data_IF_561273179421
#
_entry.id   IF_561273179421
#
_cell.length_a   1.000
_cell.length_b   1.000
_cell.length_c   1.000
_cell.angle_alpha   90.00
_cell.angle_beta   90.00
_cell.angle_gamma   90.00
#
_symmetry.space_group_name_H-M   'P 1'
#
loop_
_entity.id
_entity.type
_entity.pdbx_description
1 polymer ?
#
# COMPACT_ATOMS: atom_id res chain seq x y z
N UNK A 1 -15.02 22.32 -20.74
CA UNK A 1 -14.54 21.52 -21.58
C UNK A 1 -14.99 19.74 -21.51
N UNK A 2 -15.57 19.73 -22.55
CA UNK A 2 -16.32 18.04 -22.80
C UNK A 2 -14.94 17.39 -22.71
N UNK A 3 -15.04 16.96 -21.61
CA UNK A 3 -13.99 15.01 -21.33
C UNK A 3 -14.02 14.23 -22.96
N UNK A 4 -12.86 15.01 -23.19
CA UNK A 4 -13.15 13.48 -24.61
C UNK A 4 -13.09 12.47 -24.31
N UNK A 5 -13.12 11.61 -23.10
CA UNK A 5 -13.47 10.24 -22.82
C UNK A 5 -15.02 10.07 -23.18
N UNK A 6 -15.70 10.72 -23.04
CA UNK A 6 -17.26 10.63 -23.22
C UNK A 6 -17.17 10.16 -24.20
N UNK A 7 -17.22 10.90 -25.43
CA UNK A 7 -17.35 10.72 -27.20
C UNK A 7 -16.57 9.82 -28.24
N UNK A 8 -15.64 8.58 -26.88
CA UNK A 8 -15.01 7.72 -27.52
C UNK A 8 -15.35 6.43 -26.89
N UNK A 9 -15.83 5.34 -27.74
CA UNK A 9 -16.12 3.73 -27.58
C UNK A 9 -15.17 3.33 -26.37
N UNK A 10 -15.25 2.66 -25.72
CA UNK A 10 -14.40 2.11 -24.58
C UNK A 10 -13.39 1.31 -25.09
N UNK A 11 -13.06 0.37 -26.30
CA UNK A 11 -12.80 -0.41 -27.10
C UNK A 11 -11.96 0.26 -27.83
N UNK A 12 -12.14 1.37 -28.42
CA UNK A 12 -10.87 2.45 -29.20
C UNK A 12 -10.23 3.46 -27.97
N UNK A 13 -10.68 3.69 -26.71
CA UNK A 13 -9.93 4.10 -25.81
C UNK A 13 -8.51 3.09 -25.64
N UNK A 14 -9.20 1.68 -25.53
CA UNK A 14 -7.83 0.64 -25.03
C UNK A 14 -7.02 0.55 -26.07
N UNK A 15 -7.08 0.68 -27.01
CA UNK A 15 -6.49 0.31 -28.15
C UNK A 15 -5.44 1.61 -28.58
N UNK A 16 -6.09 3.11 -28.32
CA UNK A 16 -5.36 4.48 -28.18
C UNK A 16 -4.83 4.20 -27.13
N UNK A 17 -4.87 3.87 -25.88
CA UNK A 17 -4.12 3.99 -24.45
C UNK A 17 -3.02 2.85 -25.00
N UNK A 18 -3.38 1.84 -25.34
CA UNK A 18 -2.18 0.93 -25.57
C UNK A 18 -1.47 1.02 -26.93
N UNK A 19 -1.18 1.74 -27.71
CA UNK A 19 -0.73 2.67 -28.75
C UNK A 19 -0.25 3.61 -28.04
N UNK A 20 -0.56 4.72 -27.07
CA UNK A 20 -0.12 5.89 -26.81
C UNK A 20 0.95 5.36 -25.80
N UNK A 21 0.64 4.46 -24.89
CA UNK A 21 1.43 3.49 -23.86
C UNK A 21 2.58 2.77 -24.80
N UNK A 22 2.75 2.55 -25.86
CA UNK A 22 3.80 1.83 -26.21
C UNK A 22 4.35 2.98 -26.90
N UNK A 23 3.93 4.31 -27.66
CA UNK A 23 4.86 5.17 -28.17
C UNK A 23 5.17 6.05 -26.89
N UNK A 24 4.30 6.34 -25.92
CA UNK A 24 4.71 7.30 -25.08
C UNK A 24 6.19 6.47 -23.80
N UNK A 25 5.49 5.17 -24.21
CA UNK A 25 7.11 4.13 -23.18
C UNK A 25 8.39 4.06 -24.12
N UNK A 26 8.01 4.61 -25.76
CA UNK A 26 9.28 4.41 -25.97
C UNK A 26 9.74 6.12 -25.73
N UNK A 27 9.27 6.90 -25.11
CA UNK A 27 9.79 8.32 -25.12
C UNK A 27 9.82 8.62 -23.40
N UNK A 28 9.11 8.42 -22.98
CA UNK A 28 8.41 8.83 -21.59
C UNK A 28 9.12 8.28 -20.48
N UNK A 29 10.63 8.25 -20.87
CA UNK A 29 11.72 7.57 -19.60
C UNK A 29 12.23 8.98 -18.68
N UNK A 30 12.70 8.60 -17.59
CA UNK A 30 13.34 9.76 -17.15
C UNK A 30 14.30 10.39 -17.58
N UNK A 31 15.06 9.83 -18.62
CA UNK A 31 16.08 10.22 -19.39
C UNK A 31 15.96 11.36 -20.74
N UNK A 32 14.64 10.84 -20.93
CA UNK A 32 14.19 11.54 -21.79
C UNK A 32 13.38 12.82 -21.67
N UNK A 33 12.03 12.84 -20.67
CA UNK A 33 11.49 13.33 -19.89
C UNK A 33 12.04 14.78 -19.46
N UNK A 34 13.71 14.87 -19.26
CA UNK A 34 13.68 16.63 -19.14
C UNK A 34 14.31 17.01 -20.65
N UNK A 35 14.04 16.30 -21.53
CA UNK A 35 14.15 17.26 -22.44
C UNK A 35 13.34 17.63 -23.02
N UNK A 36 11.57 17.36 -22.66
CA UNK A 36 10.36 18.08 -22.55
C UNK A 36 11.03 19.47 -22.29
N UNK A 37 10.08 20.39 -23.71
CA UNK A 37 10.26 21.68 -23.80
C UNK A 37 9.10 22.77 -22.64
N UNK A 38 8.34 21.73 -22.88
CA UNK A 38 7.42 22.11 -21.47
C UNK A 38 7.47 21.27 -19.86
N UNK A 39 6.58 22.44 -18.92
CA UNK A 39 6.33 21.83 -17.45
C UNK A 39 5.30 20.84 -17.95
N UNK A 40 5.18 20.06 -17.20
CA UNK A 40 4.08 18.64 -16.78
C UNK A 40 2.62 19.45 -16.67
N UNK A 41 2.66 20.23 -16.17
CA UNK A 41 1.33 21.09 -16.05
C UNK A 41 1.02 21.56 -17.27
N UNK A 42 1.71 21.74 -18.58
CA UNK A 42 1.30 22.10 -19.73
C UNK A 42 0.93 20.76 -20.61
N UNK A 43 2.40 20.02 -20.56
CA UNK A 43 2.23 18.72 -21.42
C UNK A 43 3.35 18.02 -20.98
N UNK A 44 3.03 16.20 -20.33
CA UNK A 44 4.02 15.52 -20.60
C UNK A 44 4.00 15.40 -18.91
N UNK A 45 4.83 14.37 -18.71
CA UNK A 45 5.09 13.89 -17.98
C UNK A 45 5.86 14.93 -16.58
N UNK A 46 6.35 14.11 -15.79
CA UNK A 46 7.15 15.20 -14.75
C UNK A 46 8.65 15.23 -15.67
N UNK A 47 9.09 15.83 -15.84
CA UNK A 47 10.85 16.34 -16.17
C UNK A 47 12.48 15.79 -15.29
N UNK A 48 11.88 15.99 -13.95
CA UNK A 48 12.66 15.16 -13.84
C UNK A 48 12.30 14.22 -12.06
N UNK A 49 13.21 13.48 -12.10
CA UNK A 49 12.92 13.14 -10.48
C UNK A 49 14.16 12.94 -9.25
N UNK A 50 13.74 13.08 -8.34
CA UNK A 50 14.79 13.00 -6.93
C UNK A 50 14.43 12.29 -5.34
N UNK A 51 15.29 11.53 -5.12
CA UNK A 51 14.85 11.25 -3.67
C UNK A 51 14.60 12.90 -2.76
N UNK A 52 13.51 12.21 -1.77
CA UNK A 52 13.27 13.82 -1.26
C UNK A 52 13.82 14.17 -0.12
N UNK A 53 14.75 13.46 0.30
CA UNK A 53 16.49 14.13 1.06
C UNK A 53 17.19 14.73 0.19
N UNK A 54 17.42 14.73 -1.03
CA UNK A 54 18.32 15.15 -2.07
C UNK A 54 17.69 16.15 -2.57
N UNK A 55 16.39 16.27 -2.98
CA UNK A 55 15.39 17.28 -3.12
C UNK A 55 15.22 18.41 -2.12
N UNK A 56 14.66 18.44 -0.88
CA UNK A 56 14.70 18.98 0.47
C UNK A 56 15.91 19.66 0.81
N UNK A 57 17.39 19.24 0.15
CA UNK A 57 18.49 20.05 0.81
C UNK A 57 18.96 21.12 -0.57
N UNK A 58 18.14 20.08 -2.06
CA UNK A 58 18.62 21.28 -2.99
C UNK A 58 18.03 22.45 -3.09
N UNK A 59 16.57 22.15 -2.96
CA UNK A 59 15.71 23.01 -2.66
C UNK A 59 15.23 24.39 -1.47
N UNK A 60 15.83 23.88 -0.38
CA UNK A 60 15.39 24.72 0.85
C UNK A 60 14.38 24.05 1.46
N UNK A 61 14.20 23.06 1.23
CA UNK A 61 12.31 22.87 1.57
C UNK A 61 13.13 21.56 2.96
N UNK A 62 12.06 21.63 3.76
CA UNK A 62 12.27 20.72 5.18
C UNK A 62 12.19 19.13 4.99
N UNK A 63 13.04 18.67 5.34
CA UNK A 63 13.28 16.68 5.44
C UNK A 63 13.66 16.78 7.20
N UNK A 64 12.85 15.36 7.37
CA UNK A 64 12.83 14.77 8.82
C UNK A 64 12.75 13.27 8.75
N UNK A 65 14.21 13.47 8.84
CA UNK A 65 14.72 11.65 9.30
C UNK A 65 13.29 11.39 10.54
N UNK A 66 12.95 10.04 10.28
CA UNK A 66 12.26 9.33 11.77
C UNK A 66 12.68 8.40 11.74
N UNK A 67 12.99 7.42 10.65
CA UNK A 67 13.78 6.07 10.59
C UNK A 67 14.82 6.03 10.22
N UNK A 68 16.44 5.40 10.49
CA UNK A 68 16.84 5.74 10.18
C UNK A 68 17.24 4.70 8.67
N UNK A 69 18.02 4.78 7.42
CA UNK A 69 18.11 3.19 7.09
C UNK A 69 18.77 2.26 7.75
N UNK A 70 18.65 0.62 7.27
CA UNK A 70 19.04 0.13 8.16
C UNK A 70 18.73 -1.70 7.98
N UNK A 71 19.33 -2.56 8.12
CA UNK A 71 19.02 -3.38 7.44
C UNK A 71 17.53 -4.60 8.62
N UNK A 72 16.65 -4.83 8.19
CA UNK A 72 15.82 -5.90 8.28
C UNK A 72 16.09 -6.86 8.71
N UNK A 73 16.30 -7.49 9.68
CA UNK A 73 16.40 -8.79 9.93
C UNK A 73 15.52 -9.31 10.22
N UNK A 74 14.93 -10.67 10.01
CA UNK A 74 13.19 -11.35 9.82
C UNK A 74 13.71 -12.55 10.43
N UNK A 75 12.78 -13.40 10.94
CA UNK A 75 12.32 -14.84 10.92
C UNK A 75 12.91 -15.05 9.49
N UNK A 76 13.38 -16.30 9.37
CA UNK A 76 12.89 -17.30 8.14
C UNK A 76 11.24 -17.50 8.39
N UNK A 77 10.66 -17.88 6.43
CA UNK A 77 9.05 -18.08 6.43
C UNK A 77 9.98 -19.25 6.04
N UNK A 78 8.64 -20.18 7.06
CA UNK A 78 8.19 -22.12 6.97
C UNK A 78 7.36 -22.49 5.42
N UNK A 79 8.25 -22.30 4.66
CA UNK A 79 7.32 -22.87 3.06
C UNK A 79 7.41 -24.36 3.24
N UNK A 80 5.52 -24.65 3.68
CA UNK A 80 5.97 -26.21 3.89
C UNK A 80 6.25 -27.15 2.91
N UNK A 81 5.48 -27.00 1.08
CA UNK A 81 5.79 -27.60 0.10
C UNK A 81 6.39 -27.30 -1.19
N UNK A 82 7.19 -26.12 -0.83
CA UNK A 82 7.44 -25.18 -2.08
C UNK A 82 8.34 -24.50 -1.13
N UNK A 83 9.41 -23.80 -2.07
CA UNK A 83 10.44 -22.90 -1.68
C UNK A 83 10.55 -21.40 -2.38
N UNK A 84 10.21 -20.48 -1.06
CA UNK A 84 9.75 -19.13 -1.85
C UNK A 84 11.44 -18.79 -2.08
N UNK A 85 11.73 -18.15 -3.07
CA UNK A 85 12.98 -17.70 -3.08
C UNK A 85 12.97 -15.93 -2.95
N UNK A 86 11.78 -15.67 -3.39
CA UNK A 86 11.75 -14.23 -3.14
C UNK A 86 11.34 -13.76 -1.44
N UNK A 87 10.93 -14.82 -1.03
CA UNK A 87 10.67 -14.52 0.46
C UNK A 87 12.02 -14.72 1.43
N UNK A 88 12.33 -15.54 0.66
CA UNK A 88 14.20 -15.98 1.45
C UNK A 88 14.71 -14.25 1.46
N UNK A 89 15.12 -13.84 0.64
CA UNK A 89 15.73 -12.70 -0.32
C UNK A 89 15.67 -11.38 0.72
N UNK A 90 13.78 -11.15 1.55
CA UNK A 90 13.47 -10.49 2.72
C UNK A 90 14.01 -11.04 3.85
N UNK A 91 14.81 -12.16 4.31
CA UNK A 91 15.28 -12.13 5.64
C UNK A 91 16.55 -11.09 6.16
N UNK A 92 16.99 -10.75 4.52
CA UNK A 92 17.76 -9.39 5.15
C UNK A 92 17.84 -8.50 4.26
N UNK A 93 17.15 -7.82 4.47
CA UNK A 93 17.02 -6.61 3.44
C UNK A 93 17.27 -4.60 4.15
N UNK A 94 18.06 -4.04 3.25
CA UNK A 94 18.83 -3.09 3.24
C UNK A 94 16.64 -2.18 3.28
N UNK A 95 16.55 -1.75 4.33
CA UNK A 95 15.30 -0.62 4.08
C UNK A 95 16.29 0.47 3.99
N UNK A 96 14.63 1.62 3.13
CA UNK A 96 15.54 2.86 3.00
C UNK A 96 15.28 3.31 4.31
N UNK A 97 16.02 4.98 4.43
CA UNK A 97 15.49 5.80 5.66
C UNK A 97 13.97 6.13 5.06
N UNK A 98 13.07 6.34 6.33
CA UNK A 98 11.55 6.64 6.33
C UNK A 98 11.34 8.37 7.03
N UNK A 99 11.07 8.86 6.66
CA UNK A 99 10.76 10.41 7.11
C UNK A 99 9.74 11.20 6.14
N UNK A 100 9.71 12.67 6.65
CA UNK A 100 8.57 13.25 6.25
C UNK A 100 8.94 14.70 5.93
N UNK A 101 8.67 15.04 4.55
CA UNK A 101 8.81 16.19 3.87
C UNK A 101 7.99 17.07 3.80
N UNK A 102 8.32 18.37 4.43
CA UNK A 102 7.64 19.86 3.81
C UNK A 102 7.95 20.51 2.59
N UNK A 103 6.58 20.29 2.05
CA UNK A 103 6.95 20.96 0.67
C UNK A 103 5.99 21.87 0.35
N UNK A 104 6.19 22.70 -0.87
CA UNK A 104 5.58 24.14 -0.97
C UNK A 104 4.86 23.48 -2.41
N UNK A 105 3.79 24.23 -3.06
CA UNK A 105 3.39 24.14 -4.51
C UNK A 105 3.29 22.62 -4.85
N UNK A 106 3.50 21.61 -4.18
CA UNK A 106 3.39 20.37 -4.34
C UNK A 106 2.06 19.43 -5.20
N UNK A 107 2.17 18.99 -6.23
CA UNK A 107 0.94 18.77 -6.43
C UNK A 107 1.07 16.74 -6.29
N UNK A 108 -0.44 16.35 -5.83
CA UNK A 108 -0.60 14.70 -5.60
C UNK A 108 -1.56 14.51 -6.49
N UNK A 109 -0.72 13.19 -6.62
CA UNK A 109 -1.79 13.24 -8.24
C UNK A 109 -2.36 11.50 -8.12
N UNK A 110 -3.92 11.70 -8.26
CA UNK A 110 -4.79 10.45 -7.95
C UNK A 110 -4.95 9.54 -8.77
N UNK A 111 -5.35 8.35 -8.40
CA UNK A 111 -5.61 7.56 -7.36
C UNK A 111 -4.52 7.26 -6.23
N UNK A 112 -3.01 7.22 -6.79
CA UNK A 112 -2.12 6.71 -6.20
C UNK A 112 -0.90 7.53 -5.44
N UNK A 113 -1.74 9.22 -5.44
CA UNK A 113 -0.57 9.91 -4.48
C UNK A 113 0.28 10.07 -4.77
N UNK A 114 0.82 10.24 -5.85
CA UNK A 114 2.38 10.52 -6.56
C UNK A 114 2.46 11.36 -6.57
N UNK A 115 3.96 12.18 -5.95
CA UNK A 115 4.12 13.01 -5.65
C UNK A 115 5.21 14.60 -6.72
N UNK A 116 4.60 15.18 -7.29
CA UNK A 116 5.21 16.06 -7.71
C UNK A 116 5.59 17.33 -7.46
N UNK A 117 6.68 17.59 -6.91
CA UNK A 117 7.08 18.99 -6.21
C UNK A 117 7.24 20.12 -7.30
N UNK A 118 8.01 21.67 -6.51
CA UNK A 118 8.71 22.43 -7.76
C UNK A 118 9.35 21.86 -8.32
N UNK A 119 9.51 22.60 -9.64
CA UNK A 119 10.67 22.62 -10.46
C UNK A 119 10.51 21.77 -11.29
N UNK A 120 8.80 20.60 -11.29
CA UNK A 120 8.69 19.30 -11.79
C UNK A 120 9.34 18.30 -11.73
N UNK A 121 9.30 18.24 -10.48
CA UNK A 121 10.37 16.65 -10.20
C UNK A 121 9.55 15.96 -8.88
N UNK A 122 9.54 14.54 -10.07
CA UNK A 122 8.60 13.80 -8.87
C UNK A 122 9.18 12.90 -7.78
N UNK A 123 8.92 12.21 -6.69
CA UNK A 123 9.17 12.21 -5.69
C UNK A 123 8.94 10.43 -5.35
N UNK A 124 9.74 10.07 -6.16
CA UNK A 124 9.50 8.57 -5.25
C UNK A 124 9.17 7.52 -4.61
N UNK A 125 10.08 8.37 -3.35
CA UNK A 125 9.98 7.49 -2.04
C UNK A 125 8.58 7.85 -1.47
N UNK A 126 8.09 8.46 -1.64
CA UNK A 126 6.11 8.43 -1.24
C UNK A 126 5.34 7.10 -2.29
N UNK A 127 5.95 6.36 -2.89
CA UNK A 127 5.40 5.51 -3.62
C UNK A 127 5.80 3.82 -3.83
N UNK A 128 5.18 3.07 -4.33
CA UNK A 128 6.08 1.72 -4.55
C UNK A 128 7.30 1.59 -5.26
N UNK A 129 7.96 2.87 -6.38
CA UNK A 129 8.69 3.37 -6.89
C UNK A 129 9.34 3.75 -6.43
N UNK A 130 9.78 4.17 -5.18
CA UNK A 130 10.86 4.53 -4.26
C UNK A 130 11.99 3.97 -4.58
N UNK A 131 12.90 2.65 -5.02
CA UNK A 131 13.92 2.38 -6.00
C UNK A 131 13.57 2.03 -7.43
N UNK A 132 12.41 2.17 -7.98
CA UNK A 132 12.55 1.94 -9.27
C UNK A 132 11.50 2.71 -10.24
N UNK A 133 12.10 4.42 -9.48
CA UNK A 133 11.36 6.14 -10.30
C UNK A 133 11.22 5.88 -11.49
N UNK A 134 12.28 5.10 -12.32
CA UNK A 134 11.92 5.16 -14.12
C UNK A 134 10.95 3.84 -14.47
N UNK A 135 10.31 3.37 -14.01
CA UNK A 135 9.11 2.14 -13.78
C UNK A 135 7.89 2.71 -13.99
N UNK A 136 7.82 4.07 -12.74
CA UNK A 136 6.89 4.97 -12.34
C UNK A 136 5.33 4.94 -13.43
N UNK A 137 4.34 4.71 -13.44
CA UNK A 137 3.16 5.10 -14.72
C UNK A 137 2.95 6.60 -14.87
N UNK A 138 3.69 7.60 -13.66
CA UNK A 138 3.19 8.85 -14.03
C UNK A 138 4.13 9.09 -14.95
N UNK A 139 5.32 8.22 -15.68
CA UNK A 139 5.54 8.80 -17.07
C UNK A 139 4.59 8.56 -18.38
N UNK A 140 3.52 8.01 -17.73
CA UNK A 140 2.60 7.78 -19.01
C UNK A 140 1.31 8.54 -19.02
N UNK A 141 1.46 9.73 -18.13
CA UNK A 141 0.65 10.86 -17.90
C UNK A 141 0.48 12.15 -19.35
N UNK A 142 -0.37 12.35 -20.24
CA UNK A 142 0.01 13.33 -20.80
C UNK A 142 -0.19 14.91 -20.27
N UNK A 143 -0.68 15.00 -19.01
CA UNK A 143 -0.51 15.87 -18.47
C UNK A 143 -0.74 15.92 -16.98
N UNK A 144 -0.01 17.01 -15.91
CA UNK A 144 0.12 16.86 -14.80
C UNK A 144 -0.58 18.10 -14.10
N UNK A 145 -1.40 19.18 -14.96
CA UNK A 145 -2.33 20.16 -14.52
C UNK A 145 -2.66 20.08 -13.36
N UNK A 146 -2.96 20.77 -12.39
CA UNK A 146 -3.62 20.54 -11.24
C UNK A 146 -5.21 20.73 -11.90
N UNK A 147 -5.95 20.01 -10.98
CA UNK A 147 -7.55 20.51 -11.66
C UNK A 147 -8.48 21.14 -10.18
N UNK A 148 -7.09 21.10 -9.05
CA UNK A 148 -8.12 21.85 -7.81
C UNK A 148 -6.33 22.18 -7.06
N UNK A 149 -6.69 23.46 -6.18
CA UNK A 149 -5.86 23.66 -5.38
C UNK A 149 -6.38 23.49 -3.65
N UNK A 150 -5.28 23.01 -2.69
CA UNK A 150 -5.87 23.02 -1.54
C UNK A 150 -5.08 24.23 -0.95
N UNK A 151 -5.90 25.20 -0.09
CA UNK A 151 -5.13 26.24 0.27
C UNK A 151 -4.45 25.91 2.08
N UNK A 152 -3.58 26.36 2.61
CA UNK A 152 -3.11 25.91 3.74
C UNK A 152 -2.26 24.53 3.75
N UNK A 153 -2.14 23.71 5.08
CA UNK A 153 -1.64 22.50 5.08
C UNK A 153 -1.76 21.49 4.97
N UNK A 154 -1.74 20.57 3.98
CA UNK A 154 -2.49 19.67 3.72
C UNK A 154 -1.44 18.21 4.01
N UNK A 155 -1.48 17.51 4.80
CA UNK A 155 -1.33 15.62 5.01
C UNK A 155 -1.55 15.01 3.73
N UNK A 156 -0.48 14.12 3.23
CA UNK A 156 -0.79 12.96 2.39
C UNK A 156 -0.77 11.55 2.79
N UNK A 157 -1.76 11.25 3.17
CA UNK A 157 -1.57 9.50 2.69
C UNK A 157 -1.90 8.54 2.45
N UNK A 158 -2.02 8.75 1.06
CA UNK A 158 -2.07 8.30 -0.28
C UNK A 158 -1.14 7.92 -0.93
N UNK A 159 -1.26 6.55 -1.16
CA UNK A 159 -0.12 5.82 -2.30
C UNK A 159 -0.59 4.88 -2.86
N UNK A 160 0.65 4.04 -3.93
CA UNK A 160 0.03 3.08 -4.44
C UNK A 160 -1.09 1.93 -4.25
N UNK A 161 -1.92 1.76 -4.60
CA UNK A 161 -3.15 0.29 -4.34
C UNK A 161 -3.87 0.78 -2.83
N UNK A 162 -3.71 1.76 -2.40
CA UNK A 162 -4.33 2.09 -0.88
C UNK A 162 -5.56 2.80 -1.32
N UNK A 163 -6.91 2.23 -2.44
CA UNK A 163 -7.90 1.80 -2.46
C UNK A 163 -8.06 0.51 -2.03
N UNK A 164 -7.13 -0.48 -1.72
CA UNK A 164 -7.37 -1.82 -1.38
C UNK A 164 -6.94 -1.49 -0.15
N UNK A 165 -7.60 -2.31 0.75
CA UNK A 165 -7.86 -2.47 2.04
C UNK A 165 -6.29 -3.04 2.92
N UNK A 166 -6.33 -4.14 1.87
CA UNK A 166 -4.35 -4.56 2.63
C UNK A 166 -3.08 -2.94 2.32
N UNK A 167 -3.32 -2.58 1.71
CA UNK A 167 -2.84 -1.58 1.32
C UNK A 167 -2.86 -0.21 1.71
N UNK A 168 -3.79 0.06 2.47
CA UNK A 168 -4.47 1.16 3.12
C UNK A 168 -3.53 0.47 4.65
N UNK A 169 -4.20 -0.36 5.44
CA UNK A 169 -3.09 -1.05 6.33
C UNK A 169 -1.68 -0.95 6.14
N UNK A 170 -1.04 -2.11 5.28
CA UNK A 170 0.56 -1.75 5.54
C UNK A 170 1.16 -0.51 5.01
N UNK A 171 0.92 0.29 3.88
CA UNK A 171 1.49 1.28 2.83
C UNK A 171 0.71 2.62 3.37
N UNK A 172 -0.33 2.88 3.67
CA UNK A 172 -1.13 4.57 2.93
C UNK A 172 -1.27 4.57 4.88
N UNK A 173 -2.25 4.35 6.25
CA UNK A 173 -2.25 4.57 7.54
C UNK A 173 -1.33 4.32 8.45
N UNK A 174 -0.27 3.61 8.18
CA UNK A 174 1.11 3.70 9.17
C UNK A 174 1.99 4.91 8.81
N UNK A 175 1.91 5.68 7.70
CA UNK A 175 2.60 6.86 7.69
C UNK A 175 2.05 7.96 8.66
N UNK A 176 0.79 8.17 9.72
CA UNK A 176 0.55 8.21 10.48
C UNK A 176 1.14 8.69 11.59
N UNK A 177 1.96 7.26 11.52
CA UNK A 177 3.34 7.21 12.71
C UNK A 177 4.49 8.05 12.25
N UNK A 178 5.15 8.37 10.90
CA UNK A 178 6.23 8.94 10.98
C UNK A 178 5.44 10.76 11.07
N UNK A 179 4.29 10.98 10.67
CA UNK A 179 3.88 12.35 10.85
C UNK A 179 4.20 12.62 11.96
N UNK A 180 3.17 11.42 12.94
CA UNK A 180 3.34 12.16 14.78
C UNK A 180 4.83 12.25 15.18
N UNK A 181 5.78 11.28 14.99
CA UNK A 181 6.91 10.84 15.26
C UNK A 181 7.98 11.97 15.34
N UNK A 182 7.92 12.74 13.77
CA UNK A 182 8.23 14.10 13.46
C UNK A 182 7.77 15.24 14.11
N UNK A 183 6.99 15.06 14.99
CA UNK A 183 6.58 16.10 15.55
C UNK A 183 5.75 17.09 14.66
N UNK A 184 4.87 16.69 14.38
CA UNK A 184 3.39 17.17 14.18
C UNK A 184 1.96 16.64 14.12
N UNK A 185 1.24 17.77 14.66
CA UNK A 185 0.32 17.10 15.43
C UNK A 185 -0.94 17.49 14.19
N UNK A 186 -2.14 17.19 14.42
CA UNK A 186 -3.45 17.23 14.07
C UNK A 186 -3.81 18.83 13.43
N UNK A 187 -3.25 19.83 14.45
CA UNK A 187 -3.68 21.26 14.77
C UNK A 187 -2.62 21.71 13.93
N UNK A 188 -1.59 21.25 13.23
CA UNK A 188 -0.51 21.74 11.99
C UNK A 188 -1.11 21.67 10.71
N UNK A 189 -2.32 21.12 10.71
CA UNK A 189 -3.08 20.66 9.35
C UNK A 189 -4.22 20.87 9.37
N UNK A 190 -4.42 21.34 7.42
CA UNK A 190 -6.21 21.95 7.49
C UNK A 190 -6.43 20.83 6.61
N UNK A 191 -6.08 19.52 6.12
CA UNK A 191 -6.38 19.19 5.17
C UNK A 191 -5.79 17.74 5.08
N UNK A 192 -6.53 16.35 5.57
CA UNK A 192 -5.33 15.50 5.12
C UNK A 192 -5.74 14.31 3.73
N UNK A 193 -5.39 14.25 3.08
CA UNK A 193 -5.73 13.59 1.84
C UNK A 193 -6.00 11.44 2.36
N UNK A 194 -6.47 11.15 2.37
CA UNK A 194 -7.00 9.90 2.51
C UNK A 194 -7.23 8.97 1.60
N UNK A 195 -6.91 7.94 1.13
CA UNK A 195 -7.56 6.57 0.12
C UNK A 195 -9.02 6.53 0.56
N UNK A 196 -9.64 6.12 -0.88
CA UNK A 196 -10.94 5.53 -0.35
C UNK A 196 -11.57 4.93 0.85
N UNK A 197 -12.26 5.86 1.67
CA UNK A 197 -12.73 5.11 2.58
C UNK A 197 -14.55 5.38 2.62
N UNK A 198 -14.88 3.81 1.26
CA UNK A 198 -15.95 3.96 0.65
C UNK A 198 -16.72 2.68 1.72
N UNK A 199 -15.65 1.55 2.57
CA UNK A 199 -16.26 0.47 3.13
C UNK A 199 -15.81 1.41 4.77
N UNK A 200 -16.78 0.29 5.65
CA UNK A 200 -16.88 0.85 7.34
C UNK A 200 -15.77 0.08 7.59
N UNK A 201 -14.78 -0.86 7.10
CA UNK A 201 -13.91 -1.30 7.80
C UNK A 201 -12.56 -0.04 7.28
N UNK A 202 -12.54 0.40 6.14
CA UNK A 202 -11.59 1.45 6.14
C UNK A 202 -11.96 2.23 6.83
N UNK A 203 -13.41 2.79 7.40
CA UNK A 203 -13.76 4.31 8.00
C UNK A 203 -13.04 4.01 9.00
N UNK A 204 -12.99 3.14 10.02
CA UNK A 204 -12.75 2.23 11.21
C UNK A 204 -11.11 2.37 11.28
N UNK A 205 -10.62 1.67 10.31
CA UNK A 205 -9.19 1.74 10.48
C UNK A 205 -8.77 3.37 10.34
N UNK A 206 -9.09 4.62 9.50
CA UNK A 206 -8.54 5.64 9.55
C UNK A 206 -8.68 6.31 10.99
N UNK A 207 -9.96 5.95 11.34
CA UNK A 207 -10.71 6.23 12.97
C UNK A 207 -9.75 5.70 13.85
N UNK A 208 -9.71 4.45 13.78
CA UNK A 208 -8.47 4.15 14.95
C UNK A 208 -6.35 4.88 14.93
N UNK A 209 -6.37 5.51 13.61
CA UNK A 209 -5.02 6.09 13.71
C UNK A 209 -5.47 7.97 14.30
N UNK A 210 -6.95 8.26 14.30
CA UNK A 210 -7.29 9.38 15.24
C UNK A 210 -6.93 10.80 14.35
N UNK A 211 -7.58 10.12 12.90
CA UNK A 211 -7.56 11.32 12.14
C UNK A 211 -8.65 11.86 12.55
N UNK A 212 -8.54 13.46 12.57
CA UNK A 212 -10.03 14.22 12.19
C UNK A 212 -10.70 14.21 11.08
N UNK A 213 -11.85 13.80 11.30
CA UNK A 213 -13.60 13.41 10.44
C UNK A 213 -13.49 14.56 9.46
N UNK A 214 -13.53 15.40 10.08
CA UNK A 214 -13.71 17.22 9.37
C UNK A 214 -12.29 17.71 8.32
N UNK A 215 -11.42 16.90 8.77
CA UNK A 215 -9.98 17.46 8.08
C UNK A 215 -9.83 16.37 6.75
N UNK A 216 -10.65 15.31 6.74
CA UNK A 216 -10.24 14.06 5.75
C UNK A 216 -10.98 14.68 4.13
N UNK A 217 -9.97 14.10 3.31
CA UNK A 217 -10.27 14.58 1.89
C UNK A 217 -10.38 13.78 1.28
N UNK A 218 -10.84 12.60 0.82
CA UNK A 218 -11.02 11.15 -0.34
C UNK A 218 -10.33 11.77 -1.14
N UNK A 219 -8.72 11.65 -1.73
CA UNK A 219 -8.15 11.97 -2.62
C UNK A 219 -8.75 11.75 -3.81
N UNK A 220 -9.32 10.87 -3.94
CA UNK A 220 -10.37 9.83 -5.25
C UNK A 220 -11.52 11.51 -5.86
N UNK A 221 -11.57 12.42 -5.05
CA UNK A 221 -12.33 13.90 -5.39
C UNK A 221 -11.61 14.54 -6.45
N UNK A 222 -10.28 14.27 -6.63
CA UNK A 222 -9.18 15.25 -7.45
C UNK A 222 -8.44 13.73 -8.47
N UNK A 223 -8.51 15.12 -9.87
CA UNK A 223 -7.33 14.04 -10.87
C UNK A 223 -6.12 14.25 -10.49
N UNK A 224 -5.94 15.57 -10.06
CA UNK A 224 -4.43 16.28 -9.84
C UNK A 224 -4.84 16.95 -8.87
N UNK A 225 -4.30 17.30 -7.84
CA UNK A 225 -4.22 18.48 -6.62
C UNK A 225 -3.25 19.40 -6.21
N UNK A 226 -3.19 20.34 -6.64
CA UNK A 226 -2.21 21.42 -5.86
C UNK A 226 -2.18 21.78 -4.55
N UNK A 227 -1.10 21.53 -3.59
CA UNK A 227 -0.90 21.93 -2.16
C UNK A 227 -0.27 23.02 -1.97
N UNK A 228 -0.51 23.86 -1.39
CA UNK A 228 0.22 25.40 -0.77
C UNK A 228 1.32 24.62 -0.07
N UNK A 229 0.94 24.09 0.67
CA UNK A 229 1.84 22.95 2.07
C UNK A 229 1.49 21.98 1.95
N UNK A 230 2.36 20.85 1.34
CA UNK A 230 1.86 19.39 1.40
C UNK A 230 3.41 18.97 2.56
N UNK A 231 2.21 18.24 3.89
CA UNK A 231 3.24 17.32 4.69
C UNK A 231 3.36 15.94 4.38
N UNK A 232 4.07 15.38 3.40
CA UNK A 232 4.41 14.31 2.99
C UNK A 232 5.35 13.38 3.42
N UNK A 233 4.67 12.36 4.35
CA UNK A 233 5.41 10.86 4.58
C UNK A 233 6.29 9.90 3.56
N UNK A 234 7.46 9.80 3.53
CA UNK A 234 7.59 8.42 3.14
C UNK A 234 6.75 6.94 2.81
N UNK A 235 7.45 6.33 2.00
CA UNK A 235 6.64 4.87 1.55
C UNK A 235 6.83 4.53 3.16
N UNK A 236 6.77 3.48 3.80
CA UNK A 236 6.52 2.52 4.94
C UNK A 236 7.98 1.81 4.48
N UNK A 237 8.23 1.57 4.02
CA UNK A 237 9.32 0.50 3.44
C UNK A 237 9.90 0.88 1.99
N UNK A 238 9.72 -0.71 1.41
CA UNK A 238 9.93 -1.39 0.05
C UNK A 238 8.47 -1.79 -0.35
N UNK A 239 8.59 -2.10 -1.65
CA UNK A 239 7.36 -2.83 -1.72
C UNK A 239 6.78 -3.77 -1.53
N UNK A 240 5.46 -5.22 -1.13
CA UNK A 240 5.75 -5.75 -0.03
C UNK A 240 6.49 -6.57 0.72
N UNK A 241 7.46 -5.32 1.34
CA UNK A 241 8.37 -5.59 2.26
C UNK A 241 7.69 -4.30 3.70
N UNK A 242 7.03 -5.26 4.75
CA UNK A 242 6.15 -4.05 5.63
C UNK A 242 7.64 -4.08 6.76
N UNK A 243 8.26 -3.09 7.37
CA UNK A 243 9.21 -2.84 8.27
C UNK A 243 8.49 -2.75 9.92
N UNK A 244 9.55 -3.48 10.78
CA UNK A 244 8.34 -3.59 11.93
C UNK A 244 7.82 -2.91 12.69
N UNK A 245 8.26 -1.69 12.76
CA UNK A 245 7.27 -0.35 13.34
C UNK A 245 6.00 -0.52 12.99
N UNK A 246 5.51 -0.80 11.48
CA UNK A 246 4.38 -0.80 11.50
C UNK A 246 3.52 -1.49 11.99
N UNK A 247 3.87 -3.07 12.27
CA UNK A 247 3.40 -3.61 13.38
C UNK A 247 3.12 -3.40 14.67
N UNK A 248 4.33 -2.40 14.74
CA UNK A 248 4.29 -1.91 16.53
C UNK A 248 3.33 -0.61 16.00
N UNK A 249 3.36 0.18 15.02
CA UNK A 249 1.97 1.20 15.25
C UNK A 249 0.95 0.91 15.06
N UNK A 250 0.22 -0.33 14.61
CA UNK A 250 -0.77 -0.96 14.40
C UNK A 250 -1.08 -1.36 15.90
N UNK A 251 -0.20 -2.22 16.62
CA UNK A 251 -0.46 -2.90 17.88
C UNK A 251 -0.36 -1.38 18.97
N UNK A 252 0.07 -0.41 18.87
CA UNK A 252 -0.05 0.78 19.74
C UNK A 252 -1.67 1.20 19.76
N UNK A 253 -2.35 1.10 18.33
CA UNK A 253 -3.68 1.67 17.87
C UNK A 253 -4.94 0.89 18.66
N UNK A 254 -4.91 -0.50 18.89
CA UNK A 254 -5.18 -1.57 19.30
C UNK A 254 -5.87 -1.39 20.49
N UNK A 255 -7.25 -1.55 20.57
CA UNK A 255 -7.42 -2.15 22.27
C UNK A 255 -6.70 -3.59 22.98
N UNK A 256 -6.18 -3.33 23.92
CA UNK A 256 -5.36 -3.97 24.40
C UNK A 256 -6.79 -5.57 25.05
N UNK A 257 -6.80 -6.53 23.39
CA UNK A 257 -7.69 -7.76 23.92
C UNK A 257 -6.69 -8.91 24.01
N UNK A 258 -7.29 -9.19 25.12
CA UNK A 258 -6.54 -10.34 25.90
C UNK A 258 -6.84 -12.26 24.78
N UNK A 259 -5.30 -12.80 24.31
CA UNK A 259 -5.27 -13.53 23.63
C UNK A 259 -6.20 -14.48 24.36
N UNK A 260 -6.89 -15.73 23.69
CA UNK A 260 -7.98 -16.45 24.30
C UNK A 260 -7.63 -17.68 23.61
N UNK A 261 -6.34 -17.92 23.39
CA UNK A 261 -5.82 -19.29 22.65
C UNK A 261 -7.03 -19.55 21.53
N UNK A 262 -7.84 -18.85 20.43
CA UNK A 262 -8.62 -19.33 19.60
C UNK A 262 -7.67 -19.84 18.33
N UNK A 263 -8.11 -20.67 17.47
CA UNK A 263 -8.01 -21.38 16.21
C UNK A 263 -8.89 -20.97 15.41
N UNK A 264 -8.26 -19.75 14.25
CA UNK A 264 -9.20 -19.45 13.23
C UNK A 264 -8.81 -19.69 12.28
N UNK A 265 -9.94 -20.13 11.37
CA UNK A 265 -10.05 -20.46 9.86
C UNK A 265 -10.83 -19.31 8.70
N UNK A 266 -10.21 -18.85 8.39
CA UNK A 266 -10.28 -17.18 7.51
C UNK A 266 -11.16 -17.85 6.21
N UNK A 267 -12.06 -18.30 6.02
CA UNK A 267 -13.05 -18.58 4.92
C UNK A 267 -12.98 -17.54 4.00
N UNK A 268 -13.07 -17.71 2.90
CA UNK A 268 -13.11 -16.54 1.56
C UNK A 268 -14.50 -17.44 0.85
N UNK A 269 -15.09 -17.69 0.90
CA UNK A 269 -16.50 -18.57 0.68
C UNK A 269 -16.95 -17.39 0.18
N UNK A 270 -17.45 -17.67 -1.13
CA UNK A 270 -18.26 -16.59 -1.76
C UNK A 270 -17.82 -15.32 -2.26
N UNK A 271 -16.19 -15.11 -2.01
CA UNK A 271 -15.16 -14.22 -2.76
C UNK A 271 -14.15 -14.29 -4.13
N UNK A 272 -14.00 -13.66 -4.18
CA UNK A 272 -13.44 -13.65 -6.03
C UNK A 272 -12.25 -14.74 -6.04
N UNK A 273 -11.75 -15.10 -5.03
CA UNK A 273 -10.49 -16.09 -4.73
C UNK A 273 -10.82 -16.87 -3.42
N UNK A 274 -11.48 -18.02 -3.77
CA UNK A 274 -11.96 -18.92 -2.88
C UNK A 274 -10.88 -20.46 -2.91
N UNK A 275 -10.78 -21.07 -1.93
CA UNK A 275 -10.24 -21.92 -1.82
C UNK A 275 -11.26 -23.24 -1.95
N UNK A 276 -11.14 -24.04 -3.38
CA UNK A 276 -11.87 -24.70 -4.26
C UNK A 276 -12.24 -26.07 -3.18
N UNK A 277 -12.07 -26.54 -2.64
CA UNK A 277 -11.94 -27.83 -1.67
C UNK A 277 -12.10 -27.51 0.17
N UNK A 278 -12.54 -26.65 -0.12
CA UNK A 278 -12.31 -25.58 1.16
C UNK A 278 -13.33 -26.63 2.43
N UNK A 279 -14.29 -26.98 1.51
CA UNK A 279 -15.29 -28.50 2.17
C UNK A 279 -14.73 -29.45 2.67
N UNK A 280 -13.27 -30.08 1.92
CA UNK A 280 -12.59 -31.40 2.39
C UNK A 280 -11.86 -31.14 3.67
N UNK A 281 -11.43 -29.72 3.58
CA UNK A 281 -10.97 -29.19 4.67
C UNK A 281 -11.75 -28.74 5.87
N UNK A 282 -12.96 -28.61 6.19
CA UNK A 282 -13.27 -28.75 7.37
C UNK A 282 -13.85 -29.46 8.32
N UNK A 283 -13.83 -30.90 7.82
CA UNK A 283 -13.78 -31.58 8.87
C UNK A 283 -12.39 -31.79 9.93
N UNK A 284 -11.37 -31.79 9.03
CA UNK A 284 -9.86 -31.45 9.43
C UNK A 284 -9.82 -30.26 10.47
N UNK A 285 -9.84 -29.14 10.16
CA UNK A 285 -10.03 -27.84 11.17
C UNK A 285 -10.77 -28.09 12.25
N UNK A 286 -12.15 -28.46 11.97
CA UNK A 286 -12.89 -28.75 13.05
C UNK A 286 -12.62 -29.68 14.08
N UNK A 287 -11.96 -31.02 14.14
CA UNK A 287 -11.34 -32.07 14.54
C UNK A 287 -9.86 -31.41 15.25
N UNK A 288 -9.37 -30.05 14.56
CA UNK A 288 -8.19 -29.49 15.45
C UNK A 288 -8.53 -28.47 16.33
N UNK A 289 -9.72 -28.23 16.82
CA UNK A 289 -10.67 -26.81 16.92
C UNK A 289 -10.49 -25.46 16.50
N UNK A 290 -10.35 -25.43 15.13
CA UNK A 290 -10.63 -24.09 14.60
C UNK A 290 -11.99 -23.89 14.16
N UNK A 291 -12.14 -22.28 14.16
CA UNK A 291 -13.36 -21.83 14.10
C UNK A 291 -13.72 -21.19 12.77
N UNK A 292 -14.59 -21.32 11.95
CA UNK A 292 -14.64 -21.18 10.52
C UNK A 292 -15.29 -19.81 11.01
N UNK A 293 -14.34 -18.11 10.22
CA UNK A 293 -15.20 -17.47 10.00
C UNK A 293 -14.88 -16.87 8.91
N UNK A 294 -16.02 -16.32 7.62
CA UNK A 294 -16.47 -16.17 6.58
C UNK A 294 -16.21 -14.90 7.00
N UNK A 295 -15.03 -14.36 6.04
CA UNK A 295 -14.43 -13.21 5.75
C UNK A 295 -15.18 -12.28 4.23
N UNK A 296 -15.96 -11.23 4.12
CA UNK A 296 -16.28 -10.02 3.25
C UNK A 296 -17.18 -8.85 3.69
N UNK A 297 -17.82 -9.38 4.93
CA UNK A 297 -18.45 -7.66 5.10
C UNK A 297 -18.39 -7.19 6.26
N UNK A 298 -17.58 -8.01 7.52
CA UNK A 298 -17.50 -7.44 8.74
C UNK A 298 -16.01 -7.30 8.82
N UNK A 299 -15.58 -6.26 9.68
CA UNK A 299 -13.93 -6.38 10.24
C UNK A 299 -13.36 -7.34 10.99
N UNK A 300 -12.83 -8.50 10.86
CA UNK A 300 -12.42 -9.12 11.82
C UNK A 300 -11.26 -9.22 12.52
N UNK A 301 -10.98 -7.68 12.70
CA UNK A 301 -9.89 -7.36 13.55
C UNK A 301 -10.23 -7.43 15.16
N UNK A 302 -11.35 -7.50 15.61
CA UNK A 302 -11.76 -7.67 17.16
C UNK A 302 -11.91 -9.43 17.29
N UNK A 303 -11.36 -10.31 16.55
CA UNK A 303 -11.49 -11.64 16.53
C UNK A 303 -10.01 -11.86 16.60
N UNK A 304 -8.86 -11.36 15.70
CA UNK A 304 -8.05 -11.66 15.21
C UNK A 304 -6.72 -11.73 16.52
N UNK A 305 -7.21 -10.41 17.37
CA UNK A 305 -5.83 -10.15 18.39
C UNK A 305 -6.56 -11.87 19.83
N UNK A 306 -7.37 -12.20 19.58
CA UNK A 306 -7.73 -13.10 20.70
C UNK A 306 -7.06 -14.33 19.83
N UNK A 307 -6.85 -14.80 19.13
CA UNK A 307 -6.21 -15.95 18.18
C UNK A 307 -4.76 -16.21 18.54
N UNK A 308 -4.44 -17.35 18.57
CA UNK A 308 -3.26 -17.98 18.91
C UNK A 308 -2.64 -19.02 17.78
N UNK A 309 -4.10 -19.27 16.32
CA UNK A 309 -2.89 -19.89 15.59
C UNK A 309 -4.41 -19.01 14.11
N UNK A 310 -4.00 -18.49 13.59
CA UNK A 310 -4.67 -17.93 12.42
C UNK A 310 -4.52 -19.34 10.72
N UNK A 311 -5.25 -19.69 9.94
CA UNK A 311 -5.38 -19.56 8.82
C UNK A 311 -6.08 -19.38 7.62
N UNK A 312 -5.71 -18.64 6.61
CA UNK A 312 -6.70 -18.54 5.44
C UNK A 312 -5.82 -18.53 4.13
N UNK A 313 -6.95 -18.52 3.43
CA UNK A 313 -6.32 -17.94 1.50
C UNK A 313 -5.33 -17.05 1.56
N UNK A 314 -5.09 -17.06 0.79
CA UNK A 314 -4.08 -15.44 0.71
C UNK A 314 -5.15 -14.32 0.17
N UNK A 315 -4.93 -13.26 0.95
CA UNK A 315 -6.30 -11.87 0.35
C UNK A 315 -6.19 -11.03 1.44
N UNK A 316 -7.04 -9.92 1.38
CA UNK A 316 -6.97 -8.93 2.13
C UNK A 316 -7.52 -9.16 3.64
N UNK A 317 -8.62 -9.89 3.91
CA UNK A 317 -8.69 -10.81 5.10
C UNK A 317 -7.74 -10.93 6.18
N UNK A 318 -6.24 -11.36 5.84
CA UNK A 318 -5.32 -11.44 5.94
C UNK A 318 -4.57 -10.34 6.41
N UNK A 319 -4.87 -9.30 6.42
CA UNK A 319 -4.24 -8.06 6.49
C UNK A 319 -4.29 -7.78 8.31
N UNK A 320 -5.43 -7.77 8.54
CA UNK A 320 -5.89 -7.88 10.24
C UNK A 320 -5.15 -8.54 11.01
N UNK A 321 -4.31 -9.84 10.48
CA UNK A 321 -2.60 -10.16 11.42
C UNK A 321 -2.12 -9.00 12.28
N UNK A 322 -2.03 -7.88 11.51
CA UNK A 322 -1.18 -6.76 12.10
C UNK A 322 -1.82 -6.36 14.04
N UNK A 323 -3.06 -6.50 13.82
CA UNK A 323 -3.64 -6.61 14.97
C UNK A 323 -2.97 -7.29 16.04
N UNK A 324 -2.82 -8.72 15.75
CA UNK A 324 -2.89 -10.17 16.47
C UNK A 324 -1.03 -9.69 17.45
N UNK A 325 -1.16 -10.78 18.84
CA UNK A 325 -0.25 -10.72 19.74
C UNK A 325 0.27 -11.06 19.06
N UNK A 326 2.26 -10.57 19.55
CA UNK A 326 3.26 -11.48 19.22
C UNK A 326 3.44 -12.50 19.60
N UNK A 327 4.08 -13.97 19.02
CA UNK A 327 3.78 -15.22 19.37
C UNK A 327 2.63 -15.57 18.67
N UNK A 328 1.43 -15.65 18.23
CA UNK A 328 0.86 -15.97 17.73
C UNK A 328 0.89 -16.93 16.20
N UNK A 329 0.69 -17.34 15.71
CA UNK A 329 0.84 -18.14 14.20
C UNK A 329 0.03 -17.92 13.17
N UNK A 330 0.49 -17.39 11.57
CA UNK A 330 -0.23 -17.18 10.86
C UNK A 330 -0.06 -18.74 9.62
N UNK A 331 -0.84 -18.79 9.07
CA UNK A 331 -0.53 -20.12 8.31
C UNK A 331 -1.36 -19.57 6.65
N UNK A 332 -0.86 -18.95 5.86
CA UNK A 332 -0.52 -19.30 4.44
C UNK A 332 -1.18 -19.57 3.74
N UNK A 333 -2.34 -20.29 2.79
CA UNK A 333 -3.09 -20.86 2.18
C UNK A 333 -2.26 -19.94 0.89
N UNK A 334 -1.36 -20.13 0.17
CA UNK A 334 -0.38 -19.42 -1.20
C UNK A 334 -1.32 -19.83 -2.47
N UNK A 335 -2.03 -19.08 -3.08
CA UNK A 335 -2.41 -20.16 -4.26
C UNK A 335 -1.40 -19.74 -5.29
N UNK A 336 -1.42 -20.57 -6.31
CA UNK A 336 -0.06 -21.17 -7.21
C UNK A 336 -0.22 -19.77 -8.50
N UNK A 337 1.08 -19.41 -8.73
CA UNK A 337 0.93 -18.07 -9.46
C UNK A 337 0.72 -16.51 -8.78
N UNK A 338 0.59 -16.87 -7.23
CA UNK A 338 0.35 -15.65 -6.79
C UNK A 338 1.46 -15.68 -5.32
N UNK A 339 3.10 -15.53 -5.69
CA UNK A 339 3.87 -15.66 -4.28
C UNK A 339 3.84 -14.05 -3.58
N UNK A 340 3.01 -13.76 -3.05
CA UNK A 340 3.80 -12.50 -2.63
C UNK A 340 3.89 -12.28 -1.22
N UNK A 341 5.30 -11.63 -0.84
CA UNK A 341 5.53 -11.61 0.59
C UNK A 341 5.10 -10.93 1.97
N UNK A 342 3.89 -10.23 0.97
CA UNK A 342 2.50 -9.17 1.77
C UNK A 342 2.62 -9.93 3.11
N UNK A 343 2.41 -10.90 3.58
CA UNK A 343 1.81 -11.75 4.78
C UNK A 343 2.96 -12.26 5.83
N UNK A 344 4.19 -12.49 4.80
CA UNK A 344 4.78 -13.15 5.31
C UNK A 344 5.70 -11.91 6.33
N UNK A 345 6.05 -10.61 5.45
CA UNK A 345 6.86 -9.30 6.06
C UNK A 345 5.43 -8.87 7.14
N UNK A 346 4.45 -8.49 6.81
CA UNK A 346 3.26 -8.19 7.71
C UNK A 346 3.32 -9.28 9.32
N UNK A 347 2.94 -10.82 8.87
CA UNK A 347 3.55 -11.23 9.91
C UNK A 347 4.44 -11.60 11.28
N UNK A 348 5.80 -11.26 10.53
CA UNK A 348 7.15 -11.03 11.24
C UNK A 348 6.87 -9.54 11.97
N UNK A 349 6.29 -8.31 11.37
CA UNK A 349 6.07 -7.26 12.02
C UNK A 349 5.34 -7.13 13.21
N UNK A 350 4.18 -8.03 13.03
CA UNK A 350 3.29 -8.42 14.23
C UNK A 350 3.95 -9.58 15.31
N UNK A 351 5.29 -9.81 15.15
CA UNK A 351 6.07 -10.60 15.78
C UNK A 351 5.50 -12.38 15.92
N UNK A 352 5.19 -12.27 14.48
CA UNK A 352 3.73 -13.96 14.68
C UNK A 352 5.18 -14.51 14.10
N UNK A 353 4.87 -16.03 13.90
CA UNK A 353 5.19 -16.99 13.25
C UNK A 353 4.63 -17.60 12.03
N UNK A 354 5.15 -17.16 10.48
CA UNK A 354 4.41 -17.38 9.54
C UNK A 354 5.02 -18.54 8.89
N UNK A 355 4.16 -19.60 8.47
CA UNK A 355 4.22 -20.58 8.10
C UNK A 355 3.51 -20.59 6.16
N UNK A 356 3.10 -20.77 5.43
CA UNK A 356 3.04 -20.78 3.91
C UNK A 356 3.10 -22.13 3.44
N UNK A 357 1.25 -22.65 2.79
CA UNK A 357 1.21 -23.96 2.21
C UNK A 357 0.95 -23.51 1.19
N UNK A 358 1.74 -23.95 -0.10
CA UNK A 358 1.34 -23.59 -1.61
C UNK A 358 0.21 -24.70 -2.13
N UNK A 359 -0.87 -24.20 -2.66
CA UNK A 359 -2.18 -24.60 -3.20
C UNK A 359 -1.92 -25.46 -4.57
N UNK A 360 -2.82 -25.95 -4.89
CA UNK A 360 -2.54 -26.07 -6.64
C UNK A 360 -3.96 -26.14 -7.00
N UNK A 361 -3.67 -25.99 -8.83
CA UNK A 361 -5.29 -25.68 -9.43
C UNK A 361 -5.65 -26.68 -9.86
N UNK A 362 -7.02 -27.04 -9.98
CA UNK A 362 -7.69 -28.45 -10.12
C UNK A 362 -7.82 -29.39 -10.75
N UNK A 363 -6.41 -28.54 -12.02
CA UNK A 363 -6.23 -29.50 -13.32
C UNK A 363 -4.68 -29.65 -13.62
N UNK A 364 -4.19 -29.24 -12.34
CA UNK A 364 -2.51 -29.61 -12.52
C UNK A 364 -1.67 -28.34 -13.16
N UNK A 365 -2.71 -27.42 -13.35
CA UNK A 365 -1.82 -26.46 -14.77
C UNK A 365 -1.43 -25.63 -14.14
N UNK A 366 0.33 -24.83 -13.62
CA UNK A 366 -0.04 -23.92 -13.47
C UNK A 366 -0.57 -22.77 -14.60
N UNK A 367 -1.35 -22.17 -14.04
CA UNK A 367 -2.29 -20.94 -15.01
C UNK A 367 -0.98 -19.86 -14.96
N UNK A 368 -1.04 -19.67 -16.01
CA UNK A 368 -0.56 -17.73 -16.16
C UNK A 368 -2.07 -16.93 -15.90
N UNK A 369 -2.16 -17.07 -14.09
CA UNK A 369 -2.96 -16.74 -14.03
C UNK A 369 -2.37 -14.74 -14.05
N UNK A 370 -3.01 -14.69 -14.66
CA UNK A 370 -3.39 -12.84 -14.79
C UNK A 370 -4.39 -12.94 -13.46
N UNK A 371 -4.15 -12.76 -12.60
CA UNK A 371 -5.03 -13.00 -11.18
C UNK A 371 -5.00 -11.20 -11.16
N UNK A 372 -4.78 -9.93 -11.71
CA UNK A 372 -4.59 -8.75 -11.56
C UNK A 372 -6.11 -8.54 -12.54
N UNK A 373 -7.40 -8.31 -11.67
CA UNK A 373 -7.99 -7.22 -11.95
C UNK A 373 -8.89 -7.30 -10.12
#
# INVERSE_FOLDING_TARGET
MTDLRTLVPRPLWKLGGAAYRRVAGTFATPERSKWLPLDSRVFGPPRRWSHTPEYCSGHGAEWREVVPAGVAARRAPHCVNYRAAEMLELVATVMPAAGVARLRNARVVSPQGWIVAEGDTYLPDHSWYGYRAGSCPIYLHDSLAPTARLPGVTLSLCTDWSGNYGHMLFDALPRVSLFERSGYTWDDVSHVLVPDLSSDGRKSAAQLCGIPPEKMVPLSTFSIVECEQLIAPTFPGLRCNSPTWVGEFWRSKSPHVPQKGRRLFLSRRGSRRTLINEEALTPILDAAGFETIITGADSIRDLLPQAEIIIGPHGAALTDVMFCHPGSVLIELTPPGHIEPYYYTAADSAGMSYFSILGAYPNGQCGDGNVDD
#
